data_IF_646965503726
#
_entry.id   IF_646965503726
#
_cell.length_a   1.000
_cell.length_b   1.000
_cell.length_c   1.000
_cell.angle_alpha   90.00
_cell.angle_beta   90.00
_cell.angle_gamma   90.00
#
_symmetry.space_group_name_H-M   'P 1'
#
loop_
_entity.id
_entity.type
_entity.pdbx_description
1 polymer ?
#
# COMPACT_ATOMS: atom_id res chain seq x y z
N UNK A 1 -4.65 31.68 -10.67
CA UNK A 1 -5.04 30.54 -9.64
C UNK A 1 -4.76 28.95 -10.51
N UNK A 2 -3.90 28.16 -9.91
CA UNK A 2 -4.08 26.82 -10.63
C UNK A 2 -4.87 26.18 -10.15
N UNK A 3 -5.49 25.58 -11.32
CA UNK A 3 -6.78 24.64 -10.59
C UNK A 3 -6.48 23.32 -11.43
N UNK A 4 -6.63 21.99 -10.54
CA UNK A 4 -5.77 21.26 -11.10
C UNK A 4 -7.60 20.18 -11.14
N UNK A 5 -7.90 19.29 -12.46
CA UNK A 5 -8.34 18.71 -13.12
C UNK A 5 -8.06 18.02 -13.23
N UNK A 6 -8.57 16.45 -12.24
CA UNK A 6 -8.39 14.91 -12.03
C UNK A 6 -9.23 14.63 -12.74
N UNK A 7 -8.98 13.66 -13.72
CA UNK A 7 -9.41 12.40 -14.41
C UNK A 7 -9.06 11.45 -14.67
N UNK A 8 -9.77 10.12 -14.74
CA UNK A 8 -9.63 8.93 -14.76
C UNK A 8 -10.53 8.21 -16.21
N UNK A 9 -10.13 7.75 -16.84
CA UNK A 9 -10.85 7.08 -18.06
C UNK A 9 -11.62 7.87 -19.53
N UNK A 10 -11.93 7.67 -20.55
CA UNK A 10 -11.80 8.26 -21.62
C UNK A 10 -13.11 9.10 -21.52
N UNK A 11 -13.68 9.18 -20.87
CA UNK A 11 -15.41 9.57 -20.38
C UNK A 11 -14.70 10.78 -19.31
N UNK A 12 -13.97 10.65 -18.29
CA UNK A 12 -13.59 11.94 -17.27
C UNK A 12 -13.03 12.82 -18.45
N UNK A 13 -12.06 12.04 -18.73
CA UNK A 13 -10.97 12.63 -19.54
C UNK A 13 -11.81 14.14 -20.70
N UNK A 14 -12.92 13.39 -20.94
CA UNK A 14 -13.67 14.47 -22.08
C UNK A 14 -13.76 15.87 -20.93
N UNK A 15 -14.91 15.26 -19.99
CA UNK A 15 -15.17 16.07 -19.29
C UNK A 15 -14.12 17.19 -18.82
N UNK A 16 -12.70 16.89 -17.98
CA UNK A 16 -11.69 17.38 -17.80
C UNK A 16 -11.45 18.78 -18.61
N UNK A 17 -11.41 18.10 -19.88
CA UNK A 17 -11.15 19.20 -21.61
C UNK A 17 -12.16 20.37 -21.76
N UNK A 18 -13.49 19.56 -21.45
CA UNK A 18 -14.75 20.48 -21.40
C UNK A 18 -14.79 21.39 -20.21
N UNK A 19 -14.68 21.48 -18.91
CA UNK A 19 -14.44 21.87 -17.72
C UNK A 19 -13.66 23.17 -18.06
N UNK A 20 -12.20 22.39 -18.28
CA UNK A 20 -10.56 23.04 -18.53
C UNK A 20 -11.49 24.60 -19.34
N UNK A 21 -11.82 24.30 -20.81
CA UNK A 21 -12.01 25.30 -21.35
C UNK A 21 -13.06 26.26 -21.19
N UNK A 22 -13.98 25.73 -20.33
CA UNK A 22 -15.47 26.42 -19.75
C UNK A 22 -15.11 28.02 -18.74
N UNK A 23 -13.67 26.43 -17.50
CA UNK A 23 -13.42 27.77 -16.25
C UNK A 23 -12.47 28.77 -17.01
N UNK A 24 -11.52 28.74 -17.83
CA UNK A 24 -10.95 29.58 -18.43
C UNK A 24 -11.88 30.62 -19.19
N UNK A 25 -12.71 30.58 -19.60
CA UNK A 25 -13.61 31.67 -19.92
C UNK A 25 -14.47 32.43 -19.42
N UNK A 26 -15.45 31.71 -17.82
CA UNK A 26 -15.92 32.13 -17.04
C UNK A 26 -15.13 32.95 -15.90
N UNK A 27 -13.71 32.40 -15.61
CA UNK A 27 -12.85 33.04 -14.78
C UNK A 27 -11.61 33.36 -15.29
N UNK A 28 -11.15 34.37 -16.14
CA UNK A 28 -10.23 34.67 -16.53
C UNK A 28 -8.63 34.41 -15.10
N UNK A 29 -9.18 34.63 -14.27
CA UNK A 29 -8.40 34.45 -13.07
C UNK A 29 -7.28 33.14 -12.96
N UNK A 30 -8.47 32.23 -13.33
CA UNK A 30 -8.08 30.42 -13.09
C UNK A 30 -7.52 29.81 -13.85
N UNK A 31 -6.01 29.53 -14.07
CA UNK A 31 -5.24 28.62 -15.15
C UNK A 31 -5.46 27.18 -14.45
N UNK A 32 -6.83 26.69 -15.60
CA UNK A 32 -6.86 25.33 -15.17
C UNK A 32 -5.94 23.86 -15.72
N UNK A 33 -5.33 23.23 -15.22
CA UNK A 33 -4.38 22.34 -15.47
C UNK A 33 -4.85 20.83 -15.51
N UNK A 34 -4.47 19.83 -16.53
CA UNK A 34 -4.71 17.99 -16.45
C UNK A 34 -3.00 17.60 -16.51
N UNK A 35 -3.74 16.65 -16.50
CA UNK A 35 -2.08 15.50 -16.57
C UNK A 35 -1.57 15.69 -18.06
N UNK A 36 -2.63 15.66 -19.01
CA UNK A 36 -2.38 15.52 -20.09
C UNK A 36 -1.63 16.91 -21.08
N UNK A 37 -1.40 17.81 -19.93
CA UNK A 37 -0.70 18.98 -20.67
C UNK A 37 0.93 19.13 -20.42
N UNK A 38 1.55 17.93 -19.66
CA UNK A 38 3.02 17.93 -19.83
C UNK A 38 3.41 17.95 -20.68
N UNK A 39 4.43 18.25 -21.17
CA UNK A 39 5.05 18.19 -22.24
C UNK A 39 5.95 16.94 -22.79
N UNK A 40 6.08 16.34 -23.59
CA UNK A 40 6.47 15.30 -24.45
C UNK A 40 8.18 15.09 -23.67
N UNK A 41 8.52 14.29 -23.16
CA UNK A 41 10.27 14.24 -22.57
C UNK A 41 10.32 14.39 -21.05
N UNK A 42 9.04 15.56 -20.67
CA UNK A 42 9.37 15.48 -18.98
C UNK A 42 9.07 14.55 -18.31
N UNK A 43 9.67 14.87 -16.72
CA UNK A 43 9.58 13.61 -15.80
C UNK A 43 8.07 13.99 -15.47
N UNK A 44 6.79 13.37 -16.31
CA UNK A 44 5.49 13.17 -15.81
C UNK A 44 5.10 13.33 -14.66
N UNK A 45 5.75 12.41 -13.44
CA UNK A 45 5.02 12.58 -11.88
C UNK A 45 5.77 13.36 -10.88
N UNK A 46 7.03 13.94 -11.98
CA UNK A 46 7.56 15.21 -10.82
C UNK A 46 6.68 16.20 -10.81
N UNK A 47 6.36 16.41 -12.05
CA UNK A 47 5.92 18.05 -13.14
C UNK A 47 4.39 17.78 -12.17
N UNK A 48 3.37 16.76 -11.92
CA UNK A 48 2.04 16.32 -11.60
C UNK A 48 2.23 16.52 -10.13
N UNK A 49 3.36 15.72 -9.26
CA UNK A 49 3.59 16.54 -7.97
C UNK A 49 3.53 17.72 -7.46
N UNK A 50 4.51 18.58 -8.22
CA UNK A 50 4.61 20.32 -8.17
C UNK A 50 3.72 20.78 -8.67
N UNK A 51 2.89 20.59 -9.04
CA UNK A 51 1.83 21.22 -9.78
C UNK A 51 0.38 20.67 -8.70
N UNK A 52 0.20 19.82 -8.54
CA UNK A 52 -0.43 19.66 -7.05
C UNK A 52 -0.03 20.64 -6.25
N UNK A 53 0.85 20.37 -5.64
CA UNK A 53 1.36 21.28 -4.32
C UNK A 53 1.27 22.46 -4.76
N UNK A 54 1.08 23.21 -5.83
CA UNK A 54 0.79 24.71 -6.23
C UNK A 54 -0.20 24.90 -6.37
N UNK A 55 -1.75 23.28 -6.51
CA UNK A 55 -2.66 23.33 -6.74
C UNK A 55 -3.57 24.12 -5.52
N UNK A 56 -4.22 25.20 -5.45
CA UNK A 56 -4.98 25.62 -3.93
C UNK A 56 -6.73 25.53 -4.38
N UNK A 57 -6.42 24.80 -5.29
CA UNK A 57 -8.14 24.10 -5.55
C UNK A 57 -8.00 22.92 -6.55
N UNK A 58 -9.19 21.97 -6.48
CA UNK A 58 -9.10 20.48 -7.24
C UNK A 58 -10.21 20.34 -7.41
N UNK A 59 -10.85 19.92 -8.89
CA UNK A 59 -12.16 19.34 -8.82
C UNK A 59 -11.60 17.85 -9.47
N UNK A 60 -12.44 17.10 -8.97
CA UNK A 60 -12.08 15.56 -9.53
C UNK A 60 -13.55 15.31 -10.35
N UNK A 61 -13.23 14.66 -11.75
CA UNK A 61 -13.91 14.13 -12.41
C UNK A 61 -14.88 12.58 -12.36
N UNK A 62 -15.64 12.92 -11.79
CA UNK A 62 -16.34 10.92 -11.35
C UNK A 62 -17.43 10.65 -12.51
N UNK A 63 -17.23 9.63 -12.78
CA UNK A 63 -18.18 8.50 -13.49
C UNK A 63 -18.38 7.23 -12.86
N UNK A 64 -19.12 6.36 -13.48
CA UNK A 64 -19.42 5.00 -13.63
C UNK A 64 -18.44 4.33 -13.79
N UNK A 65 -17.67 5.22 -14.52
CA UNK A 65 -16.38 3.88 -14.66
C UNK A 65 -14.88 4.44 -14.48
N UNK A 66 -15.00 5.52 -13.58
CA UNK A 66 -13.74 5.87 -12.72
C UNK A 66 -13.99 5.75 -11.38
N UNK A 67 -15.04 5.15 -10.35
CA UNK A 67 -15.01 5.11 -9.12
C UNK A 67 -14.55 4.42 -8.41
N UNK A 68 -13.71 3.16 -8.88
CA UNK A 68 -12.95 2.10 -8.60
C UNK A 68 -11.47 2.49 -9.05
N UNK A 69 -11.11 4.03 -9.41
CA UNK A 69 -9.87 4.00 -10.01
C UNK A 69 -8.93 4.64 -8.51
N UNK A 70 -8.40 3.89 -7.87
CA UNK A 70 -7.40 4.29 -6.83
C UNK A 70 -6.57 5.90 -7.23
N UNK A 71 -6.40 5.53 -8.52
CA UNK A 71 -5.79 6.92 -8.80
C UNK A 71 -6.19 8.14 -8.32
N UNK A 72 -7.71 8.43 -8.88
CA UNK A 72 -8.38 8.90 -8.23
C UNK A 72 -8.53 9.58 -6.38
N UNK A 73 -8.34 8.40 -5.85
CA UNK A 73 -8.27 8.59 -4.50
C UNK A 73 -7.31 9.46 -3.90
N UNK A 74 -6.00 8.87 -4.71
CA UNK A 74 -4.30 9.32 -4.65
C UNK A 74 -4.65 10.68 -4.82
N UNK A 75 -5.14 11.61 -6.07
CA UNK A 75 -4.87 12.95 -6.42
C UNK A 75 -6.07 13.46 -5.02
N UNK A 76 -7.14 12.96 -5.31
CA UNK A 76 -8.12 14.04 -3.74
C UNK A 76 -6.96 13.66 -2.92
N UNK A 77 -6.51 12.83 -2.36
CA UNK A 77 -5.65 12.61 -0.97
C UNK A 77 -5.29 13.51 -0.75
N UNK A 78 -4.43 13.27 -1.42
CA UNK A 78 -2.72 14.43 -1.83
C UNK A 78 -3.15 16.14 -1.88
N UNK A 79 -4.26 16.05 -2.78
CA UNK A 79 -4.47 18.11 -2.89
C UNK A 79 -5.55 17.74 -1.40
N UNK A 80 -5.89 17.31 -0.71
CA UNK A 80 -6.87 17.53 0.36
C UNK A 80 -5.94 18.16 2.39
N UNK A 81 -4.59 17.26 2.07
CA UNK A 81 -3.83 17.02 2.78
C UNK A 81 -2.97 18.74 3.09
N UNK A 82 -3.06 19.65 2.05
CA UNK A 82 -2.68 20.63 2.14
C UNK A 82 -3.68 21.97 2.64
N UNK A 83 -2.92 22.45 4.00
CA UNK A 83 -3.75 22.96 4.71
C UNK A 83 -4.92 24.37 4.44
N UNK A 84 -4.24 24.47 2.76
CA UNK A 84 -5.36 26.06 2.40
C UNK A 84 -5.50 25.42 0.69
N UNK A 85 -5.92 23.83 0.50
CA UNK A 85 -6.60 23.36 -0.75
C UNK A 85 -8.19 23.31 -0.29
N UNK A 86 -8.85 23.28 -1.38
CA UNK A 86 -10.19 22.93 -1.54
C UNK A 86 -10.27 21.91 -2.50
N UNK A 87 -11.14 21.07 -2.68
CA UNK A 87 -11.54 19.79 -3.65
C UNK A 87 -13.22 19.62 -3.53
N UNK A 88 -13.08 19.81 -4.77
CA UNK A 88 -14.73 19.57 -5.06
C UNK A 88 -14.57 18.59 -6.18
N UNK A 89 -15.64 17.27 -5.74
CA UNK A 89 -15.99 16.42 -6.63
C UNK A 89 -17.22 16.58 -7.73
N UNK A 90 -17.27 15.79 -8.83
CA UNK A 90 -18.05 16.28 -9.82
C UNK A 90 -18.59 14.94 -10.44
N UNK A 91 -19.98 15.04 -10.38
CA UNK A 91 -20.88 14.06 -10.75
C UNK A 91 -21.50 13.81 -11.92
N UNK A 92 -21.48 13.22 -13.18
CA UNK A 92 -21.74 12.92 -14.10
C UNK A 92 -23.34 11.94 -14.16
N UNK A 93 -22.82 10.90 -14.12
CA UNK A 93 -23.49 9.52 -14.44
C UNK A 93 -23.62 8.74 -13.11
N UNK A 94 -23.46 9.27 -11.75
CA UNK A 94 -23.61 8.68 -10.81
C UNK A 94 -24.46 9.41 -9.62
N UNK A 95 -24.71 9.06 -8.80
CA UNK A 95 -25.70 9.66 -7.71
C UNK A 95 -24.23 9.69 -6.72
N UNK A 96 -24.57 11.42 -5.31
CA UNK A 96 -23.69 10.91 -4.12
C UNK A 96 -24.22 9.69 -3.27
N UNK A 97 -24.92 8.63 -3.76
CA UNK A 97 -25.01 7.61 -2.93
C UNK A 97 -23.85 6.63 -3.16
N UNK A 98 -23.98 6.50 -4.35
CA UNK A 98 -22.95 5.74 -5.10
C UNK A 98 -21.24 5.76 -4.90
N UNK A 99 -21.18 7.20 -4.80
CA UNK A 99 -19.74 7.52 -4.02
C UNK A 99 -19.36 6.83 -2.73
N UNK A 100 -18.30 5.67 -2.43
CA UNK A 100 -17.80 5.84 -1.40
C UNK A 100 -16.74 6.30 -0.88
N UNK A 101 -16.07 6.10 0.18
CA UNK A 101 -15.12 6.83 1.10
C UNK A 101 -14.30 6.42 0.75
N UNK A 102 -12.78 6.72 0.50
CA UNK A 102 -13.06 8.81 1.47
C UNK A 102 -13.41 9.79 0.68
N UNK A 103 -14.25 9.94 -0.25
CA UNK A 103 -14.52 10.71 -1.88
C UNK A 103 -16.00 10.72 -1.10
N UNK A 104 -16.95 10.60 -0.36
CA UNK A 104 -18.01 10.61 0.18
C UNK A 104 -18.01 11.88 1.20
N UNK A 105 -16.48 12.12 1.74
CA UNK A 105 -16.37 13.12 2.58
C UNK A 105 -16.90 14.68 1.54
N UNK A 106 -16.21 14.73 0.68
CA UNK A 106 -16.53 15.45 -0.35
C UNK A 106 -17.87 16.66 -0.57
N UNK A 107 -17.87 17.42 -0.67
CA UNK A 107 -19.29 18.27 -1.31
C UNK A 107 -19.11 17.84 -2.63
N UNK A 108 -20.58 17.23 -3.31
CA UNK A 108 -20.06 16.72 -4.53
C UNK A 108 -21.39 17.78 -5.72
N UNK A 109 -20.68 18.20 -6.72
CA UNK A 109 -21.33 18.92 -7.68
C UNK A 109 -21.86 17.76 -8.58
N UNK A 110 -23.49 18.06 -8.81
CA UNK A 110 -24.04 17.60 -10.10
C UNK A 110 -23.83 18.19 -11.16
N UNK A 111 -25.21 17.69 -12.33
CA UNK A 111 -25.15 18.18 -13.59
C UNK A 111 -25.96 19.69 -13.21
N UNK A 112 -26.84 19.70 -12.39
CA UNK A 112 -27.61 20.99 -11.56
C UNK A 112 -27.41 22.49 -12.07
N UNK A 113 -27.80 23.12 -12.49
CA UNK A 113 -26.90 24.67 -12.93
C UNK A 113 -26.98 24.93 -11.30
N UNK A 114 -28.00 24.82 -10.51
CA UNK A 114 -27.52 25.34 -9.14
C UNK A 114 -26.42 25.31 -8.10
N UNK A 115 -25.91 23.96 -8.70
CA UNK A 115 -24.90 22.83 -7.91
C UNK A 115 -23.31 23.62 -8.60
N UNK A 116 -23.61 23.75 -10.24
CA UNK A 116 -22.48 24.60 -10.94
C UNK A 116 -22.20 26.05 -11.03
N UNK A 117 -22.87 26.87 -10.64
CA UNK A 117 -23.61 27.90 -9.95
C UNK A 117 -22.33 28.18 -8.62
N UNK A 118 -23.00 27.62 -7.39
CA UNK A 118 -21.64 27.52 -6.26
C UNK A 118 -20.29 27.18 -6.71
N UNK A 119 -20.57 26.60 -7.54
CA UNK A 119 -18.99 25.73 -7.50
C UNK A 119 -18.43 26.85 -8.79
N UNK A 120 -18.99 27.72 -9.15
CA UNK A 120 -18.08 28.91 -9.95
C UNK A 120 -17.48 29.88 -8.44
N UNK A 121 -19.13 30.07 -8.05
CA UNK A 121 -19.12 30.97 -6.92
C UNK A 121 -17.39 30.57 -6.02
N UNK A 122 -17.28 28.95 -5.56
CA UNK A 122 -16.40 28.52 -4.50
C UNK A 122 -15.13 28.85 -5.28
N UNK A 123 -14.67 28.63 -6.88
CA UNK A 123 -13.53 28.86 -6.83
C UNK A 123 -13.28 30.28 -7.65
N UNK A 124 -13.78 31.06 -7.16
CA UNK A 124 -13.95 32.75 -7.34
C UNK A 124 -13.32 33.35 -5.85
N UNK A 125 -13.80 32.47 -5.19
CA UNK A 125 -13.63 32.50 -3.36
C UNK A 125 -12.66 31.96 -3.45
N UNK A 126 -12.29 31.06 -3.61
CA UNK A 126 -10.88 30.49 -3.65
C UNK A 126 -9.57 31.18 -4.39
N UNK A 127 -10.10 31.57 -5.42
CA UNK A 127 -8.73 32.96 -6.28
C UNK A 127 -8.78 34.38 -5.19
N UNK A 128 -9.89 34.96 -4.82
CA UNK A 128 -9.53 35.84 -3.47
C UNK A 128 -8.58 35.43 -2.36
N UNK A 129 -9.07 33.96 -2.15
CA UNK A 129 -8.07 33.62 -0.74
C UNK A 129 -6.41 33.65 -1.11
N UNK A 130 -6.52 33.23 -2.57
CA UNK A 130 -5.29 32.82 -3.59
C UNK A 130 -3.97 34.14 -3.33
N UNK A 131 -5.09 35.57 -3.28
CA UNK A 131 -4.76 36.46 -3.11
C UNK A 131 -4.70 37.41 -4.72
N UNK A 132 -5.33 36.54 -5.59
CA UNK A 132 -5.54 37.13 -7.12
C UNK A 132 -6.97 37.76 -7.25
N UNK A 133 -6.95 38.55 -8.44
CA UNK A 133 -8.08 39.29 -8.44
C UNK A 133 -9.67 38.85 -9.00
N UNK A 134 -10.12 38.28 -7.47
CA UNK A 134 -11.78 37.57 -8.02
C UNK A 134 -12.63 38.67 -8.46
N UNK A 135 -13.39 37.93 -9.60
CA UNK A 135 -14.88 38.51 -9.67
C UNK A 135 -15.90 39.00 -8.86
N UNK A 136 -16.38 40.40 -8.74
CA UNK A 136 -17.93 40.48 -8.37
C UNK A 136 -19.03 39.51 -9.02
N UNK A 137 -19.65 39.16 -7.38
CA UNK A 137 -20.94 38.00 -7.54
C UNK A 137 -21.78 38.18 -9.02
N UNK A 138 -22.31 39.80 -8.97
CA UNK A 138 -23.09 40.06 -10.20
C UNK A 138 -22.56 39.92 -11.24
N UNK A 139 -21.10 40.30 -11.53
CA UNK A 139 -20.65 39.80 -12.99
C UNK A 139 -20.31 38.50 -12.97
N UNK A 140 -20.15 37.55 -12.26
CA UNK A 140 -19.92 36.20 -11.99
C UNK A 140 -21.04 35.38 -12.77
N UNK A 141 -22.32 35.87 -12.51
CA UNK A 141 -23.52 35.53 -12.43
C UNK A 141 -23.74 35.74 -13.82
N UNK A 142 -23.36 36.83 -14.39
CA UNK A 142 -24.01 37.47 -15.98
C UNK A 142 -23.35 36.78 -16.94
N UNK A 143 -21.95 36.48 -17.00
CA UNK A 143 -21.03 35.51 -17.19
C UNK A 143 -21.38 34.00 -17.53
N UNK A 144 -22.14 33.31 -16.19
CA UNK A 144 -21.91 31.99 -15.89
C UNK A 144 -23.08 31.39 -16.49
N UNK A 145 -24.28 32.75 -16.28
CA UNK A 145 -25.84 32.71 -17.52
C UNK A 145 -25.51 32.45 -18.82
N UNK A 146 -24.58 33.39 -19.56
CA UNK A 146 -24.01 33.15 -20.92
C UNK A 146 -23.58 31.84 -21.43
N UNK A 147 -22.31 31.72 -20.49
CA UNK A 147 -21.73 30.10 -20.98
C UNK A 147 -22.63 28.66 -20.58
N UNK A 148 -23.32 29.06 -19.36
CA UNK A 148 -24.06 27.50 -19.31
C UNK A 148 -24.46 26.83 -19.90
N UNK A 149 -25.42 27.63 -20.89
CA UNK A 149 -25.76 26.94 -22.08
C UNK A 149 -25.19 25.46 -22.98
N UNK A 150 -23.75 25.85 -23.27
CA UNK A 150 -23.06 25.46 -23.81
C UNK A 150 -22.51 24.10 -23.04
N UNK A 151 -22.32 24.37 -21.82
CA UNK A 151 -21.76 23.41 -21.11
C UNK A 151 -22.32 22.56 -21.18
N UNK A 152 -23.54 23.13 -20.86
CA UNK A 152 -24.64 22.11 -20.11
C UNK A 152 -24.94 21.05 -21.80
N UNK A 153 -25.32 21.70 -22.88
CA UNK A 153 -25.48 20.55 -24.22
C UNK A 153 -24.61 19.97 -24.27
N UNK A 154 -22.93 20.03 -23.71
CA UNK A 154 -21.65 19.40 -23.97
C UNK A 154 -22.03 17.96 -22.66
N UNK A 155 -22.17 18.50 -21.80
CA UNK A 155 -22.01 17.57 -20.52
C UNK A 155 -23.49 16.77 -20.94
N UNK A 156 -24.32 16.99 -21.66
CA UNK A 156 -25.52 15.82 -21.74
C UNK A 156 -25.01 15.07 -23.10
N UNK A 157 -24.64 15.48 -23.77
CA UNK A 157 -24.15 14.63 -24.99
C UNK A 157 -22.98 13.85 -24.65
N UNK A 158 -22.35 14.15 -23.77
CA UNK A 158 -21.34 13.16 -22.76
C UNK A 158 -21.93 12.40 -22.01
N UNK A 159 -23.23 12.91 -21.30
CA UNK A 159 -23.64 11.38 -20.90
C UNK A 159 -24.01 10.82 -21.65
N UNK A 160 -24.72 10.89 -22.75
CA UNK A 160 -25.16 9.87 -23.55
C UNK A 160 -24.72 9.03 -24.26
N UNK A 161 -23.62 9.74 -24.33
CA UNK A 161 -22.35 8.71 -25.25
C UNK A 161 -22.55 7.48 -24.94
N UNK A 162 -23.18 6.28 -25.39
CA UNK A 162 -22.30 4.84 -25.33
C UNK A 162 -21.36 4.82 -26.20
N UNK A 163 -20.21 4.40 -25.40
CA UNK A 163 -19.17 3.53 -24.94
C UNK A 163 -19.16 2.22 -25.37
N UNK A 164 -19.80 2.01 -27.00
CA UNK A 164 -19.25 0.41 -27.36
C UNK A 164 -18.03 -0.20 -27.34
N UNK A 165 -17.63 -0.32 -26.10
CA UNK A 165 -16.33 -1.01 -25.43
C UNK A 165 -16.58 -2.33 -25.03
N UNK A 166 -16.79 -3.68 -25.96
CA UNK A 166 -16.28 -4.76 -24.62
C UNK A 166 -15.56 -4.55 -23.76
N UNK A 167 -16.43 -4.87 -22.24
CA UNK A 167 -15.14 -5.17 -21.11
C UNK A 167 -14.01 -6.48 -21.28
N UNK A 168 -12.71 -5.97 -22.45
CA UNK A 168 -11.59 -6.67 -22.05
C UNK A 168 -11.21 -6.19 -20.67
N UNK A 169 -11.67 -7.36 -19.72
CA UNK A 169 -10.91 -7.30 -18.30
C UNK A 169 -9.79 -6.42 -18.48
N UNK A 170 -9.68 -5.40 -17.50
CA UNK A 170 -8.42 -5.15 -16.88
C UNK A 170 -7.24 -5.77 -16.89
N UNK A 171 -6.23 -5.65 -18.51
CA UNK A 171 -5.26 -6.60 -18.22
C UNK A 171 -4.07 -6.25 -17.36
N UNK A 172 -4.05 -7.02 -16.50
CA UNK A 172 -3.10 -7.16 -14.87
C UNK A 172 -1.76 -6.03 -15.47
N UNK A 173 -1.24 -6.19 -16.62
CA UNK A 173 -0.03 -5.03 -16.97
C UNK A 173 -0.70 -3.70 -16.76
N UNK A 174 -1.85 -3.15 -16.83
CA UNK A 174 -2.48 -1.86 -17.06
C UNK A 174 -2.30 -1.14 -15.38
N UNK A 175 -2.98 -1.94 -14.96
CA UNK A 175 -2.81 -2.21 -12.86
C UNK A 175 -1.12 -2.21 -12.77
N UNK A 176 -0.60 -2.92 -13.04
CA UNK A 176 1.22 -2.82 -12.72
C UNK A 176 1.42 -1.99 -12.56
N UNK A 177 1.42 -1.37 -14.41
CA UNK A 177 1.90 -0.02 -14.84
C UNK A 177 1.56 1.10 -13.87
N UNK A 178 0.30 1.26 -13.21
CA UNK A 178 -0.12 2.46 -12.66
C UNK A 178 0.13 2.01 -11.24
N UNK A 179 0.66 0.56 -10.51
CA UNK A 179 1.42 0.00 -9.53
C UNK A 179 2.65 0.44 -9.26
N UNK A 180 3.63 0.53 -10.61
CA UNK A 180 4.64 0.83 -11.04
C UNK A 180 5.14 2.41 -10.68
N UNK A 181 4.28 3.36 -11.61
CA UNK A 181 4.12 4.28 -11.18
C UNK A 181 4.04 5.10 -10.03
N UNK A 182 2.87 4.39 -9.13
CA UNK A 182 2.95 4.91 -7.78
C UNK A 182 3.74 4.72 -6.55
N UNK A 183 4.47 3.49 -6.94
CA UNK A 183 5.85 3.05 -5.84
C UNK A 183 6.91 4.23 -6.29
N UNK A 184 7.17 3.93 -7.65
CA UNK A 184 8.05 5.00 -8.27
C UNK A 184 8.07 6.43 -7.87
N UNK A 185 6.99 6.69 -7.47
CA UNK A 185 7.07 8.30 -7.06
C UNK A 185 6.93 7.90 -5.64
N UNK A 186 6.53 7.25 -4.72
CA UNK A 186 6.67 6.85 -3.44
C UNK A 186 8.34 7.18 -2.88
N UNK A 187 9.03 6.55 -3.74
CA UNK A 187 10.46 6.15 -3.86
C UNK A 187 11.30 7.39 -3.82
N UNK A 188 10.57 8.33 -4.87
CA UNK A 188 11.37 9.53 -5.33
C UNK A 188 10.92 10.54 -4.17
N UNK A 189 9.97 10.83 -3.55
CA UNK A 189 9.80 11.27 -2.30
C UNK A 189 10.48 10.99 -0.96
N UNK A 190 11.48 9.77 -1.23
CA UNK A 190 12.41 9.70 0.13
C UNK A 190 13.43 10.40 -0.33
N UNK A 191 13.94 10.32 -1.46
CA UNK A 191 15.24 10.78 -2.02
C UNK A 191 15.96 12.25 -1.72
N UNK A 192 14.75 13.18 -1.84
CA UNK A 192 14.88 14.98 -1.62
C UNK A 192 15.09 15.20 -0.08
N UNK A 193 15.40 14.52 0.96
CA UNK A 193 15.51 15.19 2.25
C UNK A 193 16.87 14.82 3.20
N UNK A 194 17.46 14.28 2.52
CA UNK A 194 19.45 13.71 2.80
C UNK A 194 20.30 14.48 2.99
N UNK A 195 20.21 15.69 3.67
CA UNK A 195 21.59 16.38 3.65
C UNK A 195 22.81 15.39 4.82
N UNK A 196 24.22 14.84 4.20
CA UNK A 196 24.57 13.56 5.08
C UNK A 196 25.45 14.97 6.19
N UNK A 197 24.98 14.64 7.47
CA UNK A 197 26.07 15.20 8.61
C UNK A 197 26.90 14.03 8.93
N UNK A 198 28.36 13.67 8.49
CA UNK A 198 29.32 13.09 8.89
C UNK A 198 29.69 13.54 10.40
N UNK A 199 29.25 12.62 11.77
CA UNK A 199 30.10 12.96 13.01
C UNK A 199 31.19 11.27 13.12
N UNK A 200 32.60 12.37 13.40
CA UNK A 200 33.66 11.05 13.96
C UNK A 200 33.48 10.74 15.05
N UNK A 201 33.68 10.09 15.94
CA UNK A 201 33.23 9.63 17.09
C UNK A 201 34.33 10.00 18.00
N UNK A 202 33.93 10.67 19.35
CA UNK A 202 35.21 10.91 20.71
C UNK A 202 34.58 10.36 21.35
N UNK A 203 35.39 10.07 22.37
CA UNK A 203 35.22 9.72 24.15
C UNK A 203 34.30 10.75 25.23
N UNK A 204 33.75 10.95 25.29
CA UNK A 204 33.61 10.72 27.20
C UNK A 204 32.48 10.29 27.67
N UNK A 205 33.45 9.83 29.15
CA UNK A 205 32.44 8.74 30.30
C UNK A 205 31.42 9.99 30.96
N UNK A 206 30.67 10.35 31.86
CA UNK A 206 30.51 11.39 32.44
C UNK A 206 28.92 10.29 33.15
N UNK A 207 28.57 10.23 34.09
CA UNK A 207 27.65 9.74 34.77
C UNK A 207 26.42 11.13 35.24
N UNK A 208 25.18 10.78 35.25
CA UNK A 208 24.46 11.96 35.46
C UNK A 208 23.85 11.17 36.92
N UNK A 209 23.25 12.09 38.13
CA UNK A 209 22.61 11.81 39.14
C UNK A 209 21.46 11.92 39.18
N UNK A 210 20.52 10.90 40.10
CA UNK A 210 19.57 11.24 39.73
C UNK A 210 18.61 11.92 40.04
N UNK A 211 17.55 12.71 39.31
CA UNK A 211 16.17 13.81 39.50
C UNK A 211 15.52 13.78 38.05
N UNK A 212 14.97 13.13 37.26
CA UNK A 212 13.74 12.94 36.05
C UNK A 212 13.83 12.05 35.07
N UNK A 213 13.75 10.80 35.83
CA UNK A 213 13.48 9.86 34.98
C UNK A 213 12.49 9.54 34.07
N UNK A 214 11.21 9.92 34.39
CA UNK A 214 10.02 10.29 33.81
C UNK A 214 9.64 11.38 32.82
N UNK A 215 10.89 12.45 33.27
CA UNK A 215 11.08 13.35 31.99
C UNK A 215 11.86 12.78 30.51
N UNK A 216 13.24 12.05 31.39
CA UNK A 216 14.13 10.91 30.36
C UNK A 216 13.34 9.93 29.42
N UNK A 217 11.92 9.14 30.06
CA UNK A 217 11.48 8.50 29.21
C UNK A 217 9.98 8.88 28.45
N UNK A 218 10.05 10.07 28.91
CA UNK A 218 8.94 10.68 27.85
C UNK A 218 9.68 10.92 26.84
N UNK A 219 10.75 11.54 26.54
CA UNK A 219 11.57 12.36 25.68
C UNK A 219 12.23 11.38 24.88
N UNK A 220 12.42 9.90 25.58
CA UNK A 220 12.98 9.10 24.55
C UNK A 220 11.90 8.47 23.55
N UNK A 221 10.71 8.44 24.07
CA UNK A 221 9.37 7.68 23.51
C UNK A 221 9.71 8.31 22.17
N UNK A 222 9.60 9.28 21.74
CA UNK A 222 9.41 9.82 20.07
C UNK A 222 10.67 10.29 19.62
N UNK A 223 11.77 9.75 19.60
CA UNK A 223 12.94 9.76 18.34
C UNK A 223 13.70 8.22 18.56
N UNK A 224 12.85 7.12 18.87
CA UNK A 224 13.29 5.82 18.34
C UNK A 224 11.91 5.45 17.66
N UNK A 225 10.80 6.20 17.11
CA UNK A 225 9.91 5.82 16.03
C UNK A 225 10.91 6.20 14.81
N UNK A 226 11.48 7.08 14.45
CA UNK A 226 11.75 7.75 13.18
C UNK A 226 12.85 7.23 12.85
N UNK A 227 13.79 6.79 13.66
CA UNK A 227 14.88 5.96 12.80
C UNK A 227 14.60 4.33 12.46
N UNK A 228 13.52 4.01 12.53
CA UNK A 228 13.51 2.57 12.42
C UNK A 228 12.92 1.90 11.10
N UNK A 229 12.29 2.87 10.33
CA UNK A 229 11.98 2.27 9.20
C UNK A 229 12.99 1.98 7.59
N UNK A 230 14.49 2.18 8.07
CA UNK A 230 15.48 1.73 6.90
C UNK A 230 16.06 0.42 7.22
N UNK A 231 15.57 -0.82 8.44
CA UNK A 231 16.22 -1.48 7.90
C UNK A 231 14.86 -2.34 8.78
N UNK A 232 14.67 -3.91 7.96
CA UNK A 232 13.87 -5.10 8.06
C UNK A 232 14.20 -5.78 9.68
N UNK A 233 13.95 -4.96 11.07
CA UNK A 233 14.04 -5.27 11.86
C UNK A 233 13.16 -6.63 12.18
N UNK A 234 13.12 -7.72 12.54
CA UNK A 234 12.64 -8.84 13.03
C UNK A 234 12.02 -8.49 14.52
N UNK A 235 10.67 -8.09 14.32
CA UNK A 235 10.39 -7.89 15.72
C UNK A 235 10.35 -8.92 16.49
N UNK A 236 10.55 -8.85 17.43
CA UNK A 236 10.75 -9.42 19.16
C UNK A 236 10.13 -9.16 20.21
N UNK A 237 9.50 -9.87 20.59
CA UNK A 237 9.17 -10.09 22.21
C UNK A 237 10.20 -10.69 22.70
N UNK A 238 10.04 -9.98 24.26
CA UNK A 238 11.25 -9.68 25.29
C UNK A 238 10.31 -9.16 26.45
N UNK A 239 10.74 -10.45 27.94
CA UNK A 239 9.70 -10.13 28.70
C UNK A 239 10.80 -10.53 29.94
N UNK A 240 10.62 -9.65 31.23
CA UNK A 240 11.59 -9.54 32.03
C UNK A 240 10.56 -10.62 33.12
N UNK A 241 11.64 -11.33 33.71
CA UNK A 241 10.95 -12.94 34.17
C UNK A 241 11.95 -13.35 35.15
N UNK A 242 11.77 -13.23 36.66
CA UNK A 242 11.97 -14.26 37.72
C UNK A 242 11.52 -15.46 38.00
N UNK A 243 12.20 -16.59 37.15
CA UNK A 243 11.63 -18.00 37.55
C UNK A 243 10.54 -18.54 36.88
N UNK A 244 9.91 -18.41 35.45
CA UNK A 244 8.79 -18.70 34.91
C UNK A 244 9.54 -19.93 33.53
N UNK A 245 8.30 -20.44 33.42
CA UNK A 245 8.31 -21.73 32.39
C UNK A 245 7.51 -21.46 30.93
N UNK A 246 7.57 -21.60 29.72
CA UNK A 246 6.93 -21.29 28.66
C UNK A 246 6.52 -23.19 28.26
N UNK A 247 5.14 -23.22 27.90
CA UNK A 247 4.57 -24.26 27.31
C UNK A 247 3.64 -23.68 26.12
N UNK A 248 3.74 -24.43 25.34
CA UNK A 248 2.31 -24.38 24.22
C UNK A 248 2.61 -25.69 23.66
N UNK A 249 1.07 -26.10 23.25
CA UNK A 249 0.56 -26.97 22.94
C UNK A 249 1.79 -27.60 21.34
N UNK A 250 2.12 -28.79 21.54
CA UNK A 250 2.86 -29.29 20.09
C UNK A 250 2.46 -29.41 18.82
N UNK A 251 0.89 -29.42 19.16
CA UNK A 251 0.16 -29.41 18.21
C UNK A 251 0.31 -28.17 16.89
N UNK A 252 0.64 -27.23 17.60
CA UNK A 252 0.66 -25.95 17.04
C UNK A 252 1.63 -24.89 16.41
N UNK A 253 2.53 -26.00 16.75
CA UNK A 253 4.24 -25.77 15.73
C UNK A 253 4.71 -26.76 15.60
N UNK A 254 5.56 -26.77 14.31
CA UNK A 254 6.13 -27.90 13.49
C UNK A 254 7.89 -27.73 13.46
N UNK A 255 8.98 -28.46 13.79
CA UNK A 255 10.14 -27.79 14.17
C UNK A 255 11.12 -27.85 12.76
N UNK A 256 11.23 -27.23 12.07
CA UNK A 256 11.84 -26.90 10.77
C UNK A 256 13.90 -27.52 11.17
N UNK A 257 14.21 -27.57 9.93
CA UNK A 257 15.92 -27.83 9.87
C UNK A 257 16.69 -27.65 10.98
N UNK A 258 16.70 -26.33 11.23
CA UNK A 258 17.33 -25.34 11.80
C UNK A 258 17.06 -25.76 13.55
N UNK A 259 15.91 -26.82 13.60
CA UNK A 259 15.39 -27.20 14.78
C UNK A 259 14.79 -25.84 15.88
N UNK A 260 14.31 -25.40 14.84
CA UNK A 260 13.31 -24.04 15.31
C UNK A 260 12.06 -24.39 15.10
N UNK A 261 11.38 -23.83 16.28
CA UNK A 261 9.53 -24.19 16.33
C UNK A 261 8.96 -23.08 15.25
N UNK A 262 8.09 -23.39 14.35
CA UNK A 262 7.48 -22.63 13.14
C UNK A 262 5.63 -23.21 13.55
N UNK A 263 5.65 -21.92 13.63
CA UNK A 263 3.48 -22.04 13.88
C UNK A 263 3.12 -22.12 12.90
N UNK A 264 2.34 -23.48 12.77
CA UNK A 264 1.54 -23.26 11.27
C UNK A 264 -0.07 -23.53 11.92
N UNK A 265 -0.38 -23.01 12.46
CA UNK A 265 -1.74 -22.47 12.83
C UNK A 265 -2.11 -20.97 12.85
N UNK A 266 -3.21 -21.04 12.22
CA UNK A 266 -4.08 -19.27 12.08
C UNK A 266 -4.19 -18.43 13.32
N UNK A 267 -4.66 -19.55 14.47
CA UNK A 267 -4.97 -18.68 15.38
C UNK A 267 -4.57 -19.49 16.31
N UNK A 268 -3.30 -19.17 17.20
CA UNK A 268 -2.71 -20.31 18.07
C UNK A 268 -1.86 -19.08 19.33
N UNK A 269 -2.05 -19.66 20.63
CA UNK A 269 -1.62 -18.95 21.67
C UNK A 269 -0.53 -19.69 22.30
N UNK A 270 0.21 -19.05 23.39
CA UNK A 270 1.72 -20.06 24.08
C UNK A 270 1.16 -19.21 25.16
N UNK A 271 1.33 -20.07 26.17
CA UNK A 271 1.30 -19.63 27.84
C UNK A 271 2.56 -19.58 28.17
N UNK A 272 2.28 -18.23 29.60
CA UNK A 272 3.16 -18.85 29.96
C UNK A 272 3.10 -18.93 31.93
N UNK A 273 3.84 -19.85 32.13
CA UNK A 273 3.83 -20.94 33.54
C UNK A 273 4.70 -20.43 34.28
N UNK A 274 3.71 -20.30 35.96
CA UNK A 274 4.80 -20.38 37.07
C UNK A 274 5.18 -21.71 37.27
N UNK A 275 6.17 -22.05 38.12
CA UNK A 275 6.84 -22.87 38.46
C UNK A 275 5.72 -24.16 39.09
N UNK A 276 4.28 -23.53 39.75
CA UNK A 276 3.46 -23.91 40.21
C UNK A 276 2.00 -25.06 39.18
N UNK A 277 2.68 -24.55 37.75
CA UNK A 277 1.52 -24.49 36.44
C UNK A 277 0.47 -23.13 36.35
N UNK A 278 0.31 -22.64 37.07
CA UNK A 278 -0.54 -21.24 37.25
C UNK A 278 0.02 -20.22 35.84
N UNK A 279 -0.82 -20.54 34.81
CA UNK A 279 -0.88 -19.16 33.33
C UNK A 279 -1.08 -18.29 34.33
N UNK A 280 -0.17 -17.41 33.51
CA UNK A 280 0.50 -16.20 33.94
C UNK A 280 -0.21 -15.05 33.13
N UNK A 281 0.36 -14.99 31.94
CA UNK A 281 -0.26 -14.75 30.37
C UNK A 281 -0.18 -15.48 29.62
N UNK A 282 -1.04 -15.35 28.57
CA UNK A 282 -1.19 -16.37 27.07
C UNK A 282 -1.04 -14.85 26.26
N UNK A 283 -0.40 -15.32 25.35
CA UNK A 283 0.28 -14.62 23.84
C UNK A 283 -0.32 -14.78 22.69
N UNK A 284 -0.76 -14.66 21.87
CA UNK A 284 -1.63 -14.49 20.75
C UNK A 284 -0.35 -14.89 19.33
N UNK A 285 0.23 -16.05 19.55
CA UNK A 285 0.49 -16.09 18.07
C UNK A 285 0.48 -16.61 16.57
N UNK A 286 0.76 -15.91 15.23
CA UNK A 286 0.41 -16.30 14.45
C UNK A 286 0.97 -17.01 13.43
N UNK A 287 0.23 -17.53 12.12
CA UNK A 287 0.54 -18.43 11.57
C UNK A 287 2.16 -17.83 10.91
N UNK A 288 3.56 -18.49 10.87
CA UNK A 288 5.01 -18.11 10.42
C UNK A 288 5.63 -17.11 11.55
N UNK A 289 5.02 -17.24 12.46
CA UNK A 289 5.99 -17.11 14.02
C UNK A 289 6.67 -18.20 13.87
N UNK A 290 8.18 -17.57 14.71
CA UNK A 290 9.25 -18.54 14.69
C UNK A 290 9.69 -18.37 16.23
N UNK A 291 9.27 -19.69 17.17
CA UNK A 291 9.35 -19.93 18.54
C UNK A 291 10.94 -20.33 18.99
N UNK A 292 11.54 -19.36 19.88
CA UNK A 292 12.93 -19.62 19.86
C UNK A 292 13.92 -20.65 21.27
N UNK A 293 11.86 -20.88 21.65
CA UNK A 293 12.09 -21.42 22.75
C UNK A 293 11.85 -22.93 22.55
N UNK A 294 12.27 -24.23 23.29
CA UNK A 294 11.43 -25.28 23.16
C UNK A 294 10.35 -25.34 24.34
N UNK A 295 9.67 -26.55 23.97
CA UNK A 295 8.40 -26.48 24.79
C UNK A 295 8.70 -26.89 26.32
N UNK A 296 8.10 -26.24 27.43
CA UNK A 296 8.27 -27.03 28.94
C UNK A 296 9.75 -25.75 29.25
N UNK A 297 10.32 -25.80 28.23
CA UNK A 297 11.87 -24.75 28.66
C UNK A 297 11.75 -23.74 30.16
N UNK A 298 12.36 -23.28 30.73
CA UNK A 298 12.51 -21.95 31.39
C UNK A 298 13.32 -21.15 30.35
N UNK A 299 12.62 -19.68 30.34
CA UNK A 299 13.31 -18.54 29.70
C UNK A 299 14.49 -17.74 30.68
N UNK A 300 15.13 -16.88 30.53
CA UNK A 300 16.34 -16.38 31.05
C UNK A 300 15.45 -14.98 30.69
N UNK A 301 15.07 -13.71 31.74
CA UNK A 301 14.80 -12.25 31.52
C UNK A 301 15.31 -11.88 30.49
N UNK A 302 14.42 -10.97 29.86
CA UNK A 302 14.74 -10.26 28.52
C UNK A 302 15.41 -11.37 27.30
N UNK A 303 15.13 -12.70 27.58
CA UNK A 303 15.22 -13.65 26.36
C UNK A 303 14.48 -13.46 25.31
N UNK A 304 14.42 -13.31 24.17
CA UNK A 304 13.62 -13.47 22.72
C UNK A 304 13.04 -14.62 22.62
N UNK A 305 11.65 -14.73 22.79
CA UNK A 305 10.37 -16.01 23.01
C UNK A 305 10.27 -16.36 21.41
N UNK A 306 9.68 -15.14 20.68
CA UNK A 306 8.80 -15.29 19.48
C UNK A 306 9.49 -14.44 18.37
N UNK A 307 9.69 -14.58 17.20
CA UNK A 307 10.43 -13.47 16.35
C UNK A 307 9.70 -13.85 14.83
N UNK A 308 9.03 -13.03 14.68
CA UNK A 308 7.74 -12.60 13.52
C UNK A 308 8.25 -11.51 12.47
N UNK A 309 8.58 -11.96 11.41
CA UNK A 309 8.88 -10.84 10.41
C UNK A 309 7.52 -10.25 9.97
N UNK A 310 7.61 -8.88 10.22
CA UNK A 310 6.58 -7.87 10.09
C UNK A 310 5.97 -7.83 8.46
N UNK A 311 6.74 -7.85 7.68
CA UNK A 311 7.01 -7.30 6.30
C UNK A 311 6.08 -8.73 5.21
N UNK A 312 6.78 -9.91 5.96
CA UNK A 312 6.20 -10.90 4.77
C UNK A 312 5.12 -12.42 5.79
N UNK A 313 4.43 -12.29 5.06
CA UNK A 313 3.54 -14.34 5.40
C UNK A 313 4.46 -15.19 4.78
N UNK A 314 5.45 -16.23 5.69
CA UNK A 314 5.93 -17.15 5.01
C UNK A 314 5.25 -18.17 4.47
N UNK A 315 5.18 -18.89 3.49
CA UNK A 315 4.95 -20.21 3.12
C UNK A 315 5.40 -21.45 3.57
N UNK A 316 4.90 -22.22 4.62
CA UNK A 316 5.54 -23.43 5.50
C UNK A 316 5.03 -24.80 4.80
N UNK A 317 5.72 -25.91 4.64
CA UNK A 317 5.73 -27.31 4.29
C UNK A 317 4.98 -27.55 5.94
N UNK A 318 4.23 -28.33 5.56
CA UNK A 318 3.87 -29.69 6.82
C UNK A 318 4.63 -31.01 6.63
N UNK A 319 5.03 -31.27 5.15
CA UNK A 319 6.00 -32.51 5.00
C UNK A 319 7.19 -32.52 4.50
N UNK A 320 8.21 -33.55 4.88
CA UNK A 320 9.35 -33.27 4.17
C UNK A 320 9.55 -33.75 2.95
N UNK A 321 10.16 -33.85 1.94
CA UNK A 321 10.01 -33.94 0.53
C UNK A 321 10.96 -33.45 -0.50
N UNK A 322 11.64 -33.94 -1.32
CA UNK A 322 12.24 -33.13 -2.40
C UNK A 322 11.48 -31.86 -3.43
N UNK A 323 12.06 -30.83 -3.26
CA UNK A 323 10.95 -29.75 -4.11
C UNK A 323 11.12 -29.85 -5.62
N UNK A 324 9.82 -30.03 -5.92
CA UNK A 324 9.74 -29.59 -7.53
C UNK A 324 9.04 -28.59 -7.95
N UNK A 325 9.11 -28.12 -9.14
CA UNK A 325 8.65 -26.48 -9.64
C UNK A 325 7.48 -26.95 -10.45
N UNK A 326 6.34 -26.91 -10.36
CA UNK A 326 5.57 -26.69 -11.33
C UNK A 326 5.11 -25.36 -12.00
N UNK A 327 4.65 -25.27 -13.29
CA UNK A 327 4.77 -24.33 -13.92
C UNK A 327 5.57 -23.04 -13.56
N UNK A 328 6.50 -23.09 -13.06
CA UNK A 328 7.34 -21.99 -12.74
C UNK A 328 8.29 -22.19 -14.28
N UNK A 329 8.21 -20.65 -14.85
CA UNK A 329 9.27 -20.52 -16.48
C UNK A 329 9.47 -19.28 -15.97
N UNK A 330 10.79 -19.31 -15.89
CA UNK A 330 11.90 -17.87 -15.89
C UNK A 330 11.27 -17.08 -17.26
N UNK A 331 11.39 -15.49 -16.56
CA UNK A 331 10.54 -14.54 -17.33
C UNK A 331 9.38 -14.71 -18.40
N UNK A 332 8.26 -15.67 -17.32
CA UNK A 332 6.84 -15.95 -17.84
C UNK A 332 6.50 -16.46 -16.70
N UNK A 333 6.63 -16.89 -15.57
CA UNK A 333 5.67 -16.78 -14.36
C UNK A 333 7.03 -16.46 -12.87
N UNK A 334 8.30 -16.56 -13.29
CA UNK A 334 9.18 -16.19 -12.18
C UNK A 334 10.10 -15.27 -13.04
N UNK A 335 10.75 -13.87 -12.17
CA UNK A 335 12.33 -13.59 -12.45
C UNK A 335 12.97 -13.46 -11.68
N UNK A 336 14.11 -13.81 -11.89
CA UNK A 336 15.27 -13.82 -10.86
C UNK A 336 15.48 -11.99 -10.48
N UNK A 337 15.80 -11.45 -9.53
CA UNK A 337 15.49 -10.08 -9.12
C UNK A 337 17.19 -10.30 -8.07
N UNK A 338 18.24 -9.34 -8.36
CA UNK A 338 19.51 -9.31 -8.06
C UNK A 338 19.04 -8.06 -6.54
N UNK A 339 19.18 -8.33 -5.45
CA UNK A 339 19.07 -7.18 -4.58
C UNK A 339 20.24 -6.31 -4.63
N UNK A 340 19.96 -5.21 -4.76
CA UNK A 340 21.28 -4.51 -4.77
C UNK A 340 22.18 -4.17 -3.72
N UNK A 341 21.86 -4.36 -2.41
CA UNK A 341 22.39 -4.47 -1.57
C UNK A 341 23.04 -5.60 -1.11
N UNK A 342 22.71 -6.83 -0.90
CA UNK A 342 23.15 -7.91 -0.75
C UNK A 342 23.63 -8.43 -1.94
N UNK A 343 23.88 -8.36 -3.18
CA UNK A 343 23.79 -8.91 -4.15
C UNK A 343 23.42 -10.78 -4.10
N UNK A 344 22.73 -10.77 -3.53
CA UNK A 344 21.67 -12.03 -3.61
C UNK A 344 20.32 -12.20 -4.41
N UNK A 345 20.52 -13.39 -5.05
CA UNK A 345 18.97 -13.84 -6.20
C UNK A 345 17.85 -14.29 -5.82
N UNK A 346 17.36 -13.70 -5.85
CA UNK A 346 16.14 -14.07 -5.52
C UNK A 346 14.86 -14.07 -6.83
N UNK A 347 14.31 -15.17 -6.53
CA UNK A 347 13.25 -15.79 -7.67
C UNK A 347 12.12 -14.95 -7.14
N UNK A 348 11.72 -14.24 -8.12
CA UNK A 348 10.20 -13.61 -7.35
C UNK A 348 9.21 -14.10 -8.66
N UNK A 349 8.06 -14.31 -7.68
CA UNK A 349 6.69 -14.52 -8.95
C UNK A 349 6.14 -13.66 -9.49
N UNK A 350 6.23 -13.34 -10.52
CA UNK A 350 5.53 -12.11 -11.56
C UNK A 350 3.89 -12.91 -12.40
N UNK A 351 3.33 -11.86 -12.72
CA UNK A 351 2.21 -12.68 -13.36
C UNK A 351 2.36 -13.34 -14.42
N UNK A 352 0.98 -14.42 -14.54
CA UNK A 352 1.71 -15.68 -15.72
C UNK A 352 0.40 -15.80 -16.27
N UNK A 353 0.55 -16.83 -17.79
CA UNK A 353 -0.47 -16.60 -18.07
C UNK A 353 -1.68 -17.65 -17.46
N UNK A 354 -3.17 -17.18 -17.97
CA UNK A 354 -4.54 -18.52 -17.46
C UNK A 354 -4.01 -19.50 -17.55
N UNK A 355 -2.97 -20.24 -18.14
CA UNK A 355 -2.86 -21.42 -18.69
C UNK A 355 -1.77 -22.33 -17.28
N UNK A 356 -1.05 -21.23 -16.81
CA UNK A 356 0.04 -21.83 -15.72
C UNK A 356 -0.87 -21.86 -14.30
N UNK A 357 -0.20 -22.58 -13.28
CA UNK A 357 -0.33 -22.38 -12.16
C UNK A 357 0.84 -22.58 -11.52
N UNK A 358 2.00 -21.37 -11.01
CA UNK A 358 2.95 -21.69 -10.36
C UNK A 358 2.73 -22.29 -9.19
N UNK A 359 3.68 -22.95 -8.87
CA UNK A 359 3.36 -23.91 -7.39
C UNK A 359 5.11 -24.87 -6.97
N UNK A 360 4.99 -24.85 -5.85
CA UNK A 360 6.02 -25.78 -5.80
C UNK A 360 5.30 -27.50 -4.74
N UNK A 361 6.05 -28.09 -5.28
CA UNK A 361 5.09 -29.70 -4.87
C UNK A 361 6.14 -30.26 -4.18
N UNK A 362 5.84 -30.81 -3.06
CA UNK A 362 7.26 -32.28 -2.66
C UNK A 362 6.74 -33.58 -3.12
N UNK A 363 8.05 -34.19 -3.42
CA UNK A 363 8.40 -35.50 -4.00
C UNK A 363 8.81 -36.47 -3.27
N UNK A 364 8.17 -37.86 -2.75
CA UNK A 364 9.09 -38.38 -2.34
C UNK A 364 10.24 -39.44 -3.30
N UNK A 365 10.97 -40.47 -2.55
CA UNK A 365 12.37 -40.75 -3.12
C UNK A 365 11.65 -41.34 -4.46
N UNK A 366 10.69 -42.00 -4.60
CA UNK A 366 9.94 -42.71 -5.74
C UNK A 366 8.91 -41.40 -7.00
N UNK A 367 9.35 -40.03 -6.50
CA UNK A 367 8.79 -39.34 -7.70
C UNK A 367 7.70 -38.91 -7.20
N UNK A 368 6.88 -39.61 -6.66
CA UNK A 368 5.60 -38.90 -6.52
C UNK A 368 5.16 -37.71 -5.61
N UNK A 369 4.23 -37.01 -5.54
CA UNK A 369 3.92 -36.36 -4.90
C UNK A 369 3.54 -36.51 -3.28
N UNK A 370 3.96 -36.04 -2.31
CA UNK A 370 3.66 -36.72 -0.88
C UNK A 370 2.55 -35.74 -0.56
N UNK A 371 1.75 -36.93 0.32
CA UNK A 371 0.44 -36.11 0.42
C UNK A 371 0.02 -35.58 2.12
N UNK A 372 -0.57 -34.34 2.03
CA UNK A 372 -0.71 -33.44 3.34
C UNK A 372 -0.82 -34.52 4.54
N UNK A 373 -0.56 -34.43 6.09
CA UNK A 373 -0.85 -35.23 6.98
C UNK A 373 -2.44 -35.42 7.38
N UNK A 374 -3.03 -36.66 7.51
CA UNK A 374 -4.32 -36.48 7.72
C UNK A 374 -5.05 -36.49 6.83
N UNK A 375 -4.44 -36.53 5.83
CA UNK A 375 -5.41 -35.53 3.98
C UNK A 375 -4.93 -36.62 2.57
N UNK A 376 -5.75 -36.29 1.85
CA UNK A 376 -5.29 -36.79 1.02
C UNK A 376 -5.01 -36.20 -0.57
N UNK A 377 -4.98 -34.82 0.29
CA UNK A 377 -4.56 -34.12 -0.78
C UNK A 377 -2.80 -34.02 -0.61
N UNK A 378 -2.34 -33.83 -2.19
CA UNK A 378 -0.99 -33.67 -2.24
C UNK A 378 -0.14 -32.39 -1.75
N UNK A 379 0.88 -32.49 -1.33
CA UNK A 379 1.10 -31.47 -0.78
C UNK A 379 2.19 -30.78 -2.38
N UNK A 380 1.49 -29.23 -2.48
CA UNK A 380 1.34 -28.64 -3.57
C UNK A 380 0.62 -27.46 -2.84
N UNK A 381 1.77 -26.58 -3.46
CA UNK A 381 1.72 -25.29 -2.61
C UNK A 381 1.58 -23.94 -3.81
N UNK A 382 0.82 -23.40 -4.06
CA UNK A 382 0.15 -22.42 -5.03
C UNK A 382 1.01 -21.42 -4.50
N UNK A 383 2.24 -20.74 -5.52
CA UNK A 383 2.57 -19.45 -5.37
C UNK A 383 1.97 -18.15 -6.27
N UNK A 384 1.40 -17.07 -4.91
CA UNK A 384 0.65 -15.90 -5.70
C UNK A 384 1.73 -15.26 -6.06
N UNK A 385 1.63 -14.21 -6.95
CA UNK A 385 1.95 -13.20 -7.55
C UNK A 385 2.88 -11.93 -6.91
N UNK A 386 4.02 -12.05 -6.52
CA UNK A 386 4.89 -11.16 -5.62
C UNK A 386 5.67 -12.42 -4.83
N UNK A 387 5.46 -13.35 -4.47
CA UNK A 387 6.15 -14.78 -3.51
C UNK A 387 7.37 -14.54 -3.74
N UNK A 388 8.28 -14.61 -3.16
CA UNK A 388 9.72 -14.89 -3.10
C UNK A 388 10.23 -15.98 -2.78
N UNK A 389 10.66 -16.89 -3.69
CA UNK A 389 10.93 -18.13 -3.81
C UNK A 389 12.07 -18.04 -2.66
N UNK A 390 12.18 -19.07 -1.40
CA UNK A 390 13.44 -19.22 -0.39
C UNK A 390 14.33 -20.92 -1.08
N UNK A 391 14.02 -21.53 -1.71
CA UNK A 391 14.09 -23.17 -2.10
C UNK A 391 14.40 -23.07 -3.50
N UNK A 392 15.28 -23.94 -3.43
CA UNK A 392 15.79 -24.43 -5.12
C UNK A 392 14.93 -25.93 -5.61
N UNK A 393 14.99 -25.94 -7.08
CA UNK A 393 14.86 -27.41 -7.24
C UNK A 393 15.39 -28.51 -6.94
N UNK A 394 14.84 -29.18 -6.29
CA UNK A 394 15.65 -30.67 -5.98
C UNK A 394 15.80 -30.19 -4.47
N UNK A 395 15.54 -29.63 -4.02
CA UNK A 395 16.05 -29.68 -2.38
C UNK A 395 15.55 -30.52 -1.37
N UNK A 396 16.26 -31.23 -0.75
CA UNK A 396 15.67 -31.91 0.72
C UNK A 396 15.03 -30.65 1.65
N UNK A 397 13.81 -30.69 1.82
CA UNK A 397 13.15 -30.23 3.27
C UNK A 397 12.72 -30.82 4.02
N UNK A 398 12.02 -30.46 5.03
CA UNK A 398 11.65 -30.92 6.14
C UNK A 398 10.60 -30.13 6.87
N UNK A 399 9.11 -30.89 7.34
CA UNK A 399 8.27 -30.27 7.91
C UNK A 399 9.05 -29.17 8.65
N UNK A 400 8.18 -28.19 8.70
CA UNK A 400 8.56 -26.70 9.16
C UNK A 400 9.70 -25.87 8.62
N UNK A 401 9.71 -25.88 7.55
CA UNK A 401 11.03 -25.31 6.52
C UNK A 401 9.43 -24.55 5.61
N UNK A 402 10.44 -23.19 5.63
CA UNK A 402 9.89 -22.21 4.62
C UNK A 402 10.01 -22.09 3.23
N UNK A 403 9.22 -22.47 2.37
CA UNK A 403 9.34 -22.62 0.64
C UNK A 403 9.65 -21.12 -0.21
N UNK A 404 8.77 -19.87 0.83
CA UNK A 404 8.71 -18.51 0.17
C UNK A 404 8.11 -17.28 1.31
N UNK A 405 8.31 -16.41 0.64
CA UNK A 405 7.75 -15.17 1.41
C UNK A 405 6.61 -14.78 0.52
N UNK A 406 5.88 -14.33 0.90
CA UNK A 406 4.46 -13.20 0.38
C UNK A 406 4.91 -11.86 1.13
N UNK A 407 5.25 -11.17 0.46
CA UNK A 407 4.89 -9.59 0.85
C UNK A 407 3.76 -9.01 1.26
N UNK A 408 4.04 -8.37 2.57
CA UNK A 408 2.66 -7.66 3.04
C UNK A 408 3.04 -6.55 2.53
N UNK A 409 1.73 -6.07 1.50
CA UNK A 409 1.33 -4.53 1.27
C UNK A 409 1.19 -3.73 2.86
N UNK A 410 2.59 -2.93 3.20
CA UNK A 410 2.22 -2.23 4.35
C UNK A 410 1.20 -1.08 3.95
N UNK A 411 0.19 -0.86 4.37
CA UNK A 411 -0.68 -0.04 4.23
C UNK A 411 -0.37 0.91 5.45
N UNK A 412 -0.03 1.86 4.83
CA UNK A 412 0.18 3.12 5.70
C UNK A 412 -0.80 3.67 5.81
N UNK A 413 -1.25 3.76 7.41
CA UNK A 413 -2.61 3.81 7.82
C UNK A 413 -2.91 5.40 8.28
#
# INVERSE_FOLDING_TARGET
MLVFLSWSGPKSKIIAETLKQWLVQVIQAVDPWMSSDIAKGSRWNSEVAAKLEDSKFAIICLTRENLDARWILFEAGAVSKLNDSSVCTFLLDITPAEVEQPLSQFQHTTIEKSDFRKLAHTINDAVLRAGERSLPAQTLDGIFETFWPQLQEALVDISEMQYAEERKPRTDRAILEEIVEILRNQERRQSGKTEEVHLRPSDNTQAFPGKDIIKAWLTMRLHAFETAIFAGHLRYMLFDMKKKKYVFDKSLAIRNREGIWVVNRRHAQIAIIDDAGKVLEEIRVGYGDRIMLPDGSAAAANQKLIQRDPLSTPIITEVGGKVAFGDLIENVSFVEEVDTFTGQKFKVIIDWPSSLRPRIALKDNKGRTVKLPGTDYPARYLLPAGTIILVEKGDDLVAGDVLGRIPIEITAA
#
